data_IF_901780283352
#
_entry.id   IF_901780283352
#
_cell.length_a   1.000
_cell.length_b   1.000
_cell.length_c   1.000
_cell.angle_alpha   90.00
_cell.angle_beta   90.00
_cell.angle_gamma   90.00
#
_symmetry.space_group_name_H-M   'P 1'
#
loop_
_entity.id
_entity.type
_entity.pdbx_description
1 polymer ?
#
# COMPACT_ATOMS: atom_id res chain seq x y z
N UNK A 1 11.17 1.98 16.10
CA UNK A 1 11.18 0.65 14.88
C UNK A 1 10.69 1.31 13.75
N UNK A 2 9.73 2.44 13.96
CA UNK A 2 9.40 2.80 12.00
C UNK A 2 10.51 3.57 11.69
N UNK A 3 11.28 4.03 12.41
CA UNK A 3 12.32 4.97 11.44
C UNK A 3 13.84 3.81 11.33
N UNK A 4 13.69 2.90 12.19
CA UNK A 4 14.95 1.73 11.76
C UNK A 4 14.26 1.21 10.48
N UNK A 5 12.98 0.53 10.10
CA UNK A 5 12.47 -0.28 9.40
C UNK A 5 12.10 0.55 7.75
N UNK A 6 12.28 2.40 7.88
CA UNK A 6 12.18 2.96 6.44
C UNK A 6 13.97 3.02 6.75
N UNK A 7 15.07 3.11 7.45
CA UNK A 7 16.34 3.64 6.89
C UNK A 7 16.98 1.74 6.43
N UNK A 8 15.90 1.12 7.21
CA UNK A 8 16.56 -0.68 6.54
C UNK A 8 16.08 -0.67 4.76
N UNK A 9 14.57 -0.28 4.48
CA UNK A 9 14.44 0.00 3.33
C UNK A 9 15.23 0.88 2.69
N UNK A 10 15.32 2.19 2.94
CA UNK A 10 16.31 2.89 1.79
C UNK A 10 17.89 2.23 1.87
N UNK A 11 18.50 0.77 2.66
CA UNK A 11 19.45 0.42 2.30
C UNK A 11 19.35 -0.87 1.25
N UNK A 12 18.28 -1.09 0.90
CA UNK A 12 17.87 -1.91 -0.07
C UNK A 12 17.38 -3.54 1.18
N UNK A 13 17.09 -3.15 1.91
CA UNK A 13 16.96 -4.40 3.33
C UNK A 13 16.01 -4.76 3.84
N UNK A 14 15.81 -5.95 3.74
CA UNK A 14 14.04 -6.82 4.15
C UNK A 14 14.19 -6.46 5.65
N UNK A 15 13.25 -6.28 6.08
CA UNK A 15 12.50 -5.99 7.36
C UNK A 15 12.09 -6.54 7.84
N UNK A 16 11.39 -7.17 9.34
CA UNK A 16 10.54 -8.03 10.03
C UNK A 16 10.40 -7.22 11.22
N UNK A 17 9.26 -6.76 11.14
CA UNK A 17 8.86 -5.95 11.96
C UNK A 17 7.39 -6.43 13.12
N UNK A 18 7.91 -6.72 14.10
CA UNK A 18 6.38 -7.27 15.04
C UNK A 18 6.33 -6.30 16.19
N UNK A 19 5.21 -5.66 15.80
CA UNK A 19 4.35 -4.68 17.03
C UNK A 19 2.93 -4.63 17.25
N UNK A 20 3.01 -4.64 18.47
CA UNK A 20 0.88 -4.45 18.20
C UNK A 20 0.03 -3.50 17.67
N UNK A 21 -1.13 -3.76 17.65
CA UNK A 21 -2.32 -2.70 17.02
C UNK A 21 -1.71 -0.92 17.71
N UNK A 22 -2.32 -0.44 16.76
CA UNK A 22 -1.82 1.26 17.59
C UNK A 22 -0.14 1.84 17.28
N UNK A 23 0.46 0.85 17.21
CA UNK A 23 1.89 1.35 17.43
C UNK A 23 2.31 1.94 15.91
N UNK A 24 1.94 2.27 14.72
CA UNK A 24 1.84 2.57 13.80
C UNK A 24 2.45 2.08 12.64
N UNK A 25 2.08 1.11 12.75
CA UNK A 25 3.21 0.27 11.51
C UNK A 25 2.70 0.78 10.10
N UNK A 26 1.57 1.60 9.91
CA UNK A 26 1.30 2.03 8.51
C UNK A 26 2.47 3.43 7.76
N UNK A 27 2.63 3.75 9.14
CA UNK A 27 3.52 5.01 9.11
C UNK A 27 5.17 4.18 7.99
N UNK A 28 5.78 3.37 8.69
CA UNK A 28 6.35 2.92 7.58
C UNK A 28 6.33 2.89 5.65
N UNK A 29 4.91 2.23 5.86
CA UNK A 29 4.59 1.85 4.42
C UNK A 29 4.25 3.39 3.84
N UNK A 30 3.80 4.15 4.13
CA UNK A 30 3.52 5.73 3.52
C UNK A 30 4.88 6.22 3.61
N UNK A 31 5.46 6.30 4.09
CA UNK A 31 6.79 6.59 3.89
C UNK A 31 7.66 6.55 2.77
N UNK A 32 7.62 4.95 2.42
CA UNK A 32 8.38 3.80 1.20
C UNK A 32 7.66 4.89 0.05
N UNK A 33 6.59 4.94 -0.09
CA UNK A 33 5.76 5.57 -1.39
C UNK A 33 6.34 6.85 -1.07
N UNK A 34 6.63 8.10 -0.27
CA UNK A 34 6.87 8.95 -0.31
C UNK A 34 8.51 9.48 -0.88
N UNK A 35 9.01 8.57 -0.30
CA UNK A 35 10.75 8.14 -0.49
C UNK A 35 10.60 8.45 -1.75
N UNK A 36 10.38 7.04 -2.05
CA UNK A 36 11.33 6.14 -3.44
C UNK A 36 10.40 6.51 -4.67
N UNK A 37 9.41 6.99 -4.42
CA UNK A 37 8.23 7.44 -5.52
C UNK A 37 7.77 6.24 -6.46
N UNK A 38 7.84 4.53 -6.09
CA UNK A 38 7.81 3.83 -6.09
C UNK A 38 6.75 3.04 -6.34
N UNK A 39 6.36 2.19 -7.18
CA UNK A 39 4.73 1.38 -6.84
C UNK A 39 5.22 0.77 -5.55
N UNK A 40 3.79 0.83 -4.28
CA UNK A 40 4.69 0.03 -3.51
C UNK A 40 3.16 -1.12 -3.24
N UNK A 41 3.42 -1.96 -3.06
CA UNK A 41 2.44 -3.15 -2.82
C UNK A 41 2.49 -3.53 -1.27
N UNK A 42 1.20 -3.64 -0.78
CA UNK A 42 1.06 -3.91 0.58
C UNK A 42 -0.39 -5.21 0.36
N UNK A 43 0.08 -5.82 1.41
CA UNK A 43 -0.42 -7.26 1.54
C UNK A 43 -1.47 -7.08 2.63
N UNK A 44 -2.60 -7.76 2.83
CA UNK A 44 -3.62 -7.44 3.99
C UNK A 44 -5.06 -8.56 3.53
N UNK A 45 -4.53 -9.43 4.59
CA UNK A 45 -5.94 -10.65 4.91
C UNK A 45 -7.35 -9.87 5.18
N UNK A 46 -7.01 -8.46 5.72
CA UNK A 46 -8.60 -7.58 6.22
C UNK A 46 -8.94 -6.47 5.33
N UNK A 47 -10.15 -7.43 4.28
CA UNK A 47 -10.78 -6.54 3.59
C UNK A 47 -11.18 -5.06 4.09
N UNK A 48 -11.42 -5.08 5.20
CA UNK A 48 -11.75 -3.53 6.34
C UNK A 48 -10.50 -2.71 5.98
N UNK A 49 -9.11 -3.00 6.28
CA UNK A 49 -8.28 -2.53 6.59
C UNK A 49 -7.80 -1.82 5.48
N UNK A 50 -7.94 -2.57 4.46
CA UNK A 50 -7.62 -2.33 2.49
C UNK A 50 -8.71 -0.90 2.47
N UNK A 51 -9.91 -1.67 2.82
CA UNK A 51 -10.74 -0.12 2.35
C UNK A 51 -10.81 0.80 3.07
N UNK A 52 -9.91 0.61 4.68
CA UNK A 52 -10.11 1.94 5.37
C UNK A 52 -8.54 2.62 4.88
N UNK A 53 -7.50 2.21 4.52
CA UNK A 53 -6.45 2.44 4.57
C UNK A 53 -6.61 3.56 3.20
N UNK A 54 -6.90 2.90 1.95
CA UNK A 54 -7.20 3.18 0.80
C UNK A 54 -7.84 4.47 0.76
N UNK A 55 -9.01 4.49 1.47
CA UNK A 55 -9.91 5.70 1.45
C UNK A 55 -8.70 7.05 2.30
N UNK A 56 -7.84 6.60 3.48
CA UNK A 56 -7.56 7.50 4.26
C UNK A 56 -6.45 7.80 3.18
N UNK A 57 -5.59 7.25 2.32
CA UNK A 57 -4.85 7.39 1.96
C UNK A 57 -4.82 8.58 0.43
N UNK A 58 -6.13 8.15 -0.14
CA UNK A 58 -6.56 9.45 -1.25
C UNK A 58 -7.10 9.88 -0.96
N UNK A 59 -8.11 10.34 0.14
CA UNK A 59 -9.13 11.38 0.51
C UNK A 59 -8.02 12.11 1.54
N UNK A 60 -7.20 11.32 2.62
CA UNK A 60 -6.11 12.44 3.71
C UNK A 60 -4.88 12.87 2.97
N UNK A 61 -4.32 11.94 2.41
CA UNK A 61 -2.99 12.01 2.50
C UNK A 61 -2.39 12.58 1.05
N UNK A 62 -3.20 12.05 -0.15
CA UNK A 62 -3.08 12.76 -1.66
C UNK A 62 -2.48 11.54 -1.97
N UNK A 63 -1.89 9.79 -1.62
CA UNK A 63 -1.47 8.73 -2.15
C UNK A 63 -2.25 8.15 -2.69
N UNK A 64 -2.18 8.11 -4.25
CA UNK A 64 -3.24 7.41 -5.00
C UNK A 64 -2.77 5.84 -4.46
N UNK A 65 -4.04 5.12 -4.13
CA UNK A 65 -4.42 4.11 -3.92
C UNK A 65 -5.18 3.10 -4.32
N UNK A 66 -4.99 1.63 -4.20
CA UNK A 66 -6.22 1.09 -5.21
C UNK A 66 -6.13 -0.28 -4.53
N UNK A 67 -7.41 -1.03 -4.46
CA UNK A 67 -7.35 -1.86 -3.20
C UNK A 67 -7.60 -3.00 -4.93
N UNK A 68 -7.14 -4.28 -4.39
CA UNK A 68 -7.68 -5.38 -5.55
C UNK A 68 -7.56 -6.45 -4.55
N UNK A 69 -8.82 -7.00 -4.89
CA UNK A 69 -9.42 -7.65 -4.00
C UNK A 69 -10.81 -8.94 -4.88
N UNK A 70 -11.38 -9.34 -4.22
CA UNK A 70 -12.53 -10.38 -5.05
C UNK A 70 -13.60 -9.62 -5.52
N UNK A 71 -13.69 -8.21 -5.09
CA UNK A 71 -14.55 -7.65 -5.37
C UNK A 71 -14.22 -6.85 -6.77
N UNK A 72 -13.24 -7.01 -7.29
CA UNK A 72 -12.40 -6.26 -8.44
C UNK A 72 -13.06 -6.66 -9.75
N UNK A 73 -13.28 -5.51 -10.07
CA UNK A 73 -14.29 -5.73 -11.64
C UNK A 73 -13.11 -6.62 -12.61
N UNK A 74 -13.39 -7.74 -13.10
CA UNK A 74 -12.30 -8.35 -14.47
C UNK A 74 -12.29 -7.52 -15.48
N UNK A 75 -13.26 -6.72 -16.16
CA UNK A 75 -13.56 -5.67 -17.46
C UNK A 75 -11.88 -5.17 -17.50
N UNK A 76 -11.55 -4.81 -18.68
CA UNK A 76 -10.12 -4.49 -18.82
C UNK A 76 -10.47 -3.36 -18.60
N UNK A 77 -11.32 -2.47 -18.97
CA UNK A 77 -12.11 -1.13 -18.56
C UNK A 77 -11.42 -0.04 -17.27
N UNK A 78 -11.56 -1.28 -15.90
CA UNK A 78 -10.99 -0.61 -14.96
C UNK A 78 -9.38 -0.82 -14.99
N UNK A 79 -8.90 -1.50 -15.38
CA UNK A 79 -7.19 -1.51 -15.37
C UNK A 79 -7.28 -0.39 -16.22
N UNK A 80 -7.53 -0.53 -17.39
CA UNK A 80 -7.48 1.16 -18.51
C UNK A 80 -7.10 2.15 -17.45
N UNK A 81 -8.15 2.58 -17.07
CA UNK A 81 -7.88 3.88 -15.91
C UNK A 81 -7.41 3.40 -15.29
N UNK A 82 -6.71 3.00 -14.60
CA UNK A 82 -5.68 2.62 -13.69
C UNK A 82 -4.65 3.03 -14.32
N UNK A 83 -3.69 2.48 -15.07
CA UNK A 83 -2.93 2.41 -15.63
C UNK A 83 -2.06 3.87 -16.39
N UNK A 84 -2.42 4.95 -15.92
CA UNK A 84 -1.93 6.54 -16.66
C UNK A 84 -0.58 6.39 -16.06
N UNK A 85 1.11 6.32 -17.13
CA UNK A 85 1.98 5.99 -16.80
C UNK A 85 2.42 7.07 -16.56
N UNK A 86 2.07 8.64 -16.28
CA UNK A 86 2.67 9.41 -16.16
C UNK A 86 2.99 10.50 -15.18
N UNK A 87 2.43 9.79 -14.15
CA UNK A 87 1.76 10.64 -12.93
C UNK A 87 2.12 10.11 -11.37
N UNK A 88 2.75 8.53 -11.15
CA UNK A 88 3.44 7.90 -10.06
C UNK A 88 2.85 8.46 -8.88
N UNK A 89 3.26 7.82 -7.45
CA UNK A 89 3.39 6.60 -7.21
C UNK A 89 1.60 5.58 -6.92
N UNK A 90 1.70 4.04 -7.56
CA UNK A 90 0.57 3.20 -7.35
C UNK A 90 0.85 2.52 -6.07
N UNK A 91 0.26 2.56 -5.36
CA UNK A 91 -0.45 1.67 -3.56
C UNK A 91 -1.18 0.97 -3.88
N UNK A 92 -0.22 -0.64 -4.15
CA UNK A 92 -1.38 -0.99 -4.80
C UNK A 92 -1.97 -2.47 -3.83
N UNK A 93 -2.87 -2.37 -2.69
CA UNK A 93 -3.33 -3.04 -1.77
C UNK A 93 -3.82 -4.46 -1.93
N UNK A 94 -3.24 -5.15 -2.24
CA UNK A 94 -4.09 -6.95 -2.20
C UNK A 94 -3.29 -7.86 -2.31
N UNK A 95 -3.58 -8.90 -1.50
CA UNK A 95 -4.00 -9.82 -1.32
C UNK A 95 -4.85 -11.00 0.19
N UNK A 96 -5.83 -11.63 -0.27
CA UNK A 96 -6.07 -12.97 0.51
C UNK A 96 -5.85 -14.33 -0.44
N UNK A 97 -5.16 -14.82 0.42
CA UNK A 97 -5.99 -16.23 0.41
C UNK A 97 -6.21 -16.84 1.40
N UNK A 98 -7.31 -17.36 0.54
CA UNK A 98 -8.31 -18.58 1.29
C UNK A 98 -7.05 -19.40 1.75
N UNK A 99 -6.94 -19.56 2.99
CA UNK A 99 -6.32 -21.03 3.26
C UNK A 99 -7.56 -21.97 3.64
#
# INVERSE_FOLDING_TARGET
MQLRAVLADQHGLDSLISAGTGSGKTLPTALKVLLDLLTTITLSPLKRLQVTQENDFNSRYGIRTVVINEDTSGDDSWWDVSHDPFTLPFLQVALEKRL
#
